data_IF_025216049756
#
_entry.id   IF_025216049756
#
_cell.length_a   1.000
_cell.length_b   1.000
_cell.length_c   1.000
_cell.angle_alpha   90.00
_cell.angle_beta   90.00
_cell.angle_gamma   90.00
#
_symmetry.space_group_name_H-M   'P 1'
#
loop_
_entity.id
_entity.type
_entity.pdbx_description
1 polymer ?
#
# COMPACT_ATOMS: atom_id res chain seq x y z
N UNK A 1 -0.20 -5.82 -31.99
CA UNK A 1 0.40 -4.86 -32.38
C UNK A 1 1.20 -4.38 -31.18
N UNK A 2 2.24 -4.17 -30.51
CA UNK A 2 2.70 -3.33 -29.23
C UNK A 2 2.48 -1.72 -29.71
N UNK A 3 1.23 -1.44 -29.12
CA UNK A 3 1.47 0.04 -29.12
C UNK A 3 2.78 0.80 -28.04
N UNK A 4 3.59 1.33 -28.89
CA UNK A 4 4.93 2.01 -28.79
C UNK A 4 4.37 3.07 -27.39
N UNK A 5 4.54 2.77 -26.10
CA UNK A 5 4.92 4.21 -24.85
C UNK A 5 5.12 4.82 -25.33
N UNK A 6 4.35 6.35 -25.71
CA UNK A 6 4.54 7.87 -26.39
C UNK A 6 5.56 8.41 -25.46
N UNK A 7 5.87 7.71 -24.07
CA UNK A 7 6.49 8.26 -22.79
C UNK A 7 7.66 7.32 -22.54
N UNK A 8 8.88 8.06 -22.18
CA UNK A 8 9.63 6.92 -21.83
C UNK A 8 9.38 6.14 -20.58
N UNK A 9 9.74 5.53 -19.86
CA UNK A 9 9.46 4.05 -19.30
C UNK A 9 10.03 4.28 -17.64
N UNK A 10 11.33 5.09 -18.21
CA UNK A 10 11.71 5.17 -16.67
C UNK A 10 12.49 6.73 -16.75
N UNK A 11 12.67 7.43 -16.05
CA UNK A 11 13.76 9.07 -15.75
C UNK A 11 14.09 8.93 -14.57
N UNK A 12 14.74 10.55 -14.49
CA UNK A 12 15.40 10.89 -13.20
C UNK A 12 14.71 12.33 -12.99
N UNK A 13 14.12 12.76 -11.94
CA UNK A 13 13.89 13.98 -11.17
C UNK A 13 15.10 14.82 -11.34
N UNK A 14 15.34 16.07 -10.61
CA UNK A 14 16.21 17.05 -10.82
C UNK A 14 17.45 16.50 -9.53
N UNK A 15 16.74 16.09 -8.32
CA UNK A 15 17.62 15.49 -7.54
C UNK A 15 18.51 14.18 -7.81
N UNK A 16 17.85 13.82 -8.92
CA UNK A 16 18.34 12.34 -9.26
C UNK A 16 17.84 11.33 -8.80
N UNK A 17 17.07 11.08 -8.17
CA UNK A 17 15.52 9.77 -8.03
C UNK A 17 15.46 9.22 -9.08
N UNK A 18 15.27 8.11 -9.05
CA UNK A 18 14.98 7.37 -10.34
C UNK A 18 13.21 7.27 -9.99
N UNK A 19 12.56 7.22 -11.39
CA UNK A 19 11.24 7.37 -11.41
C UNK A 19 10.80 6.81 -12.40
N UNK A 20 9.84 5.55 -12.15
CA UNK A 20 9.32 4.54 -13.75
C UNK A 20 7.64 4.86 -13.55
N UNK A 21 7.78 4.64 -14.98
CA UNK A 21 6.02 5.02 -15.87
C UNK A 21 4.95 4.00 -14.82
N UNK A 22 4.06 4.50 -14.76
CA UNK A 22 3.57 3.18 -13.91
C UNK A 22 2.37 2.85 -15.02
N UNK A 23 2.11 1.72 -15.57
CA UNK A 23 1.53 0.78 -16.17
C UNK A 23 0.00 1.07 -16.00
N UNK A 24 -0.70 2.06 -16.22
CA UNK A 24 -1.99 2.44 -16.18
C UNK A 24 -2.70 2.97 -17.62
N UNK A 25 -3.62 1.99 -18.06
CA UNK A 25 -4.31 1.89 -19.10
C UNK A 25 -4.92 3.21 -19.32
N UNK A 26 -5.78 3.94 -18.51
CA UNK A 26 -6.53 5.06 -17.95
C UNK A 26 -6.02 6.33 -17.46
N UNK A 27 -5.28 6.89 -18.35
CA UNK A 27 -4.49 8.65 -17.50
C UNK A 27 -5.03 9.69 -18.40
N UNK A 28 -5.69 9.56 -19.43
CA UNK A 28 -6.44 10.45 -20.27
C UNK A 28 -4.98 10.97 -21.16
N UNK A 29 -4.02 10.17 -21.41
CA UNK A 29 -2.69 10.42 -22.17
C UNK A 29 -1.65 11.36 -21.37
N UNK A 30 -2.09 11.07 -19.89
CA UNK A 30 -0.81 11.75 -18.97
C UNK A 30 0.30 10.64 -17.93
N UNK A 31 1.14 11.02 -18.37
CA UNK A 31 1.91 9.85 -17.99
C UNK A 31 1.99 9.97 -16.05
N UNK A 32 2.14 9.06 -15.44
CA UNK A 32 2.07 8.95 -14.18
C UNK A 32 3.28 8.67 -13.99
N UNK A 33 4.46 8.50 -13.14
CA UNK A 33 5.67 7.68 -12.68
C UNK A 33 5.70 7.98 -11.12
N UNK A 34 6.16 7.21 -10.88
CA UNK A 34 6.75 6.78 -9.14
C UNK A 34 7.99 6.35 -8.83
N UNK A 35 8.51 7.11 -8.08
CA UNK A 35 9.87 6.59 -6.96
C UNK A 35 9.77 5.33 -6.64
N UNK A 36 10.55 4.61 -6.25
CA UNK A 36 10.40 3.97 -5.17
C UNK A 36 10.09 4.03 -3.67
N UNK A 37 10.05 4.92 -3.11
CA UNK A 37 10.09 5.52 -2.01
C UNK A 37 8.63 5.95 -1.49
N UNK A 38 7.98 5.97 -3.02
CA UNK A 38 6.44 5.90 -2.87
C UNK A 38 5.77 7.37 -3.21
N UNK A 39 7.02 8.47 -3.90
CA UNK A 39 6.36 9.66 -4.53
C UNK A 39 6.09 9.38 -6.16
N UNK A 40 5.47 10.15 -6.07
CA UNK A 40 4.75 10.34 -7.52
C UNK A 40 4.41 11.63 -8.58
N UNK A 41 5.02 11.59 -9.49
CA UNK A 41 5.23 12.35 -10.55
C UNK A 41 4.37 12.58 -11.58
N UNK A 42 4.33 14.02 -12.34
CA UNK A 42 3.94 13.97 -13.90
C UNK A 42 4.95 14.71 -14.60
N UNK A 43 4.98 14.45 -15.31
CA UNK A 43 5.63 14.95 -16.91
C UNK A 43 5.21 16.08 -16.88
N UNK A 44 5.88 17.00 -17.32
CA UNK A 44 5.57 18.30 -17.97
C UNK A 44 6.97 18.93 -18.73
N UNK A 45 6.58 19.50 -20.14
CA UNK A 45 6.96 20.52 -20.64
C UNK A 45 7.25 22.15 -20.19
N UNK A 46 8.71 22.46 -19.33
CA UNK A 46 8.59 23.58 -19.07
C UNK A 46 9.71 24.42 -19.01
N UNK A 47 9.33 25.42 -20.37
CA UNK A 47 10.57 26.67 -20.76
C UNK A 47 10.99 25.42 -22.36
N UNK A 48 10.56 24.85 -22.67
CA UNK A 48 10.80 23.80 -23.49
C UNK A 48 11.53 22.50 -22.94
N UNK A 49 11.70 22.18 -21.58
CA UNK A 49 12.02 21.15 -21.17
C UNK A 49 11.21 19.93 -20.41
N UNK A 50 11.48 18.89 -20.83
CA UNK A 50 10.68 17.94 -20.18
C UNK A 50 11.05 17.89 -18.61
N UNK A 51 10.43 17.97 -17.74
CA UNK A 51 10.63 17.84 -16.51
C UNK A 51 9.68 17.03 -15.46
N UNK A 52 9.93 16.24 -14.42
CA UNK A 52 9.28 15.40 -13.06
C UNK A 52 8.79 16.45 -12.49
N UNK A 53 7.28 16.46 -12.18
CA UNK A 53 6.81 17.41 -11.05
C UNK A 53 6.02 16.74 -9.76
N UNK A 54 6.66 17.12 -8.90
CA UNK A 54 6.12 15.87 -7.52
C UNK A 54 4.62 16.02 -7.67
N UNK A 55 3.48 15.12 -7.54
CA UNK A 55 2.30 14.77 -7.02
C UNK A 55 2.19 14.74 -5.68
N UNK A 56 1.28 16.07 -4.95
CA UNK A 56 0.71 15.32 -3.87
C UNK A 56 -0.06 14.50 -3.41
N UNK A 57 -0.20 13.55 -3.10
CA UNK A 57 -1.37 12.58 -2.81
C UNK A 57 -1.80 12.80 -1.16
N UNK A 58 -3.12 12.56 -1.50
CA UNK A 58 -4.28 13.51 -0.56
C UNK A 58 -4.06 11.81 0.36
N UNK A 59 -3.58 12.01 1.51
CA UNK A 59 -3.84 10.75 2.69
C UNK A 59 -4.40 11.22 3.93
N UNK A 60 -5.57 12.39 3.88
CA UNK A 60 -6.31 12.25 5.04
C UNK A 60 -7.49 11.25 5.03
N UNK A 61 -7.41 10.52 6.14
CA UNK A 61 -8.48 9.74 6.80
C UNK A 61 -9.75 10.49 6.37
N UNK A 62 -10.73 10.08 5.73
CA UNK A 62 -11.97 9.69 5.62
C UNK A 62 -12.48 10.50 7.25
N UNK A 63 -13.74 11.49 7.21
CA UNK A 63 -13.54 11.95 8.02
C UNK A 63 -14.97 11.02 9.17
N UNK A 64 -15.74 10.82 8.21
CA UNK A 64 -16.71 9.74 8.56
C UNK A 64 -16.24 8.44 7.65
N UNK A 65 -15.93 7.67 9.05
CA UNK A 65 -15.34 5.71 8.37
C UNK A 65 -16.53 4.92 8.14
N UNK A 66 -17.94 5.47 8.33
CA UNK A 66 -19.12 4.57 7.76
C UNK A 66 -19.39 4.90 6.33
N UNK A 67 -19.06 5.78 5.98
CA UNK A 67 -19.31 6.24 4.48
C UNK A 67 -18.21 5.60 3.64
N UNK A 68 -17.00 5.30 3.86
CA UNK A 68 -15.64 5.44 2.82
C UNK A 68 -15.41 4.13 3.04
N UNK A 69 -15.46 3.72 1.85
CA UNK A 69 -15.28 1.92 0.72
C UNK A 69 -14.01 2.31 0.96
N UNK A 70 -13.18 3.18 0.76
CA UNK A 70 -11.90 3.45 0.13
C UNK A 70 -11.01 3.68 1.67
N UNK A 71 -10.57 2.87 2.19
CA UNK A 71 -9.54 3.81 2.93
C UNK A 71 -8.30 3.77 2.51
N UNK A 72 -8.07 3.28 1.70
CA UNK A 72 -6.84 3.27 0.77
C UNK A 72 -6.29 5.62 0.23
N UNK A 73 -5.10 5.50 -0.15
CA UNK A 73 -4.57 6.38 -0.47
C UNK A 73 -4.90 6.61 -2.14
N UNK A 74 -5.01 7.64 -2.65
CA UNK A 74 -4.81 7.53 -4.44
C UNK A 74 -4.65 8.60 -4.96
N UNK A 75 -4.54 8.72 -6.05
CA UNK A 75 -3.80 9.71 -6.78
C UNK A 75 -5.04 9.97 -7.79
N UNK A 76 -5.94 11.25 -7.20
CA UNK A 76 -6.89 11.49 -8.18
C UNK A 76 -7.06 11.88 -9.38
N UNK A 77 -6.28 12.85 -9.22
CA UNK A 77 -5.51 13.50 -11.08
C UNK A 77 -5.66 12.02 -11.79
N UNK A 78 -5.74 10.99 -11.55
CA UNK A 78 -5.42 9.86 -12.50
C UNK A 78 -6.43 8.63 -12.22
N UNK A 79 -7.77 8.90 -11.91
CA UNK A 79 -9.09 8.27 -12.08
C UNK A 79 -8.92 7.74 -10.53
N UNK A 80 -8.28 7.97 -9.51
CA UNK A 80 -8.40 7.80 -7.94
C UNK A 80 -7.63 6.50 -8.19
N UNK A 81 -6.83 6.18 -8.90
CA UNK A 81 -5.80 5.04 -8.35
C UNK A 81 -5.36 4.88 -7.13
N UNK A 82 -5.41 3.24 -6.80
CA UNK A 82 -4.80 3.16 -5.51
C UNK A 82 -3.15 3.61 -5.45
N UNK A 83 -2.41 4.28 -4.28
CA UNK A 83 -1.30 4.20 -4.21
C UNK A 83 -0.29 2.68 -4.40
N UNK A 84 -1.25 1.71 -3.45
CA UNK A 84 -0.01 1.04 -3.00
C UNK A 84 -0.55 -0.23 -4.38
N UNK A 85 -1.32 -0.24 -5.17
CA UNK A 85 -1.91 -0.93 -6.68
C UNK A 85 -1.06 -0.75 -7.85
N UNK A 86 -0.53 0.56 -7.96
CA UNK A 86 0.01 1.60 -8.86
C UNK A 86 1.77 1.42 -8.42
N UNK A 87 2.12 1.46 -7.18
CA UNK A 87 3.53 0.84 -7.00
C UNK A 87 4.13 -0.36 -6.82
N UNK A 88 2.94 -1.41 -7.00
CA UNK A 88 2.97 -2.85 -6.56
C UNK A 88 3.07 -2.97 -8.25
N UNK A 89 2.44 -2.69 -9.39
CA UNK A 89 2.57 -3.14 -10.50
C UNK A 89 3.68 -2.09 -11.03
N UNK A 90 3.99 -1.59 -10.96
CA UNK A 90 5.63 -0.76 -11.41
C UNK A 90 6.51 -1.05 -10.73
N UNK A 91 7.05 -1.62 -9.68
CA UNK A 91 8.19 -1.68 -8.96
C UNK A 91 8.16 -3.42 -8.67
N UNK A 92 7.25 -4.37 -8.59
CA UNK A 92 7.77 -5.30 -8.09
C UNK A 92 7.09 -6.43 -9.52
N UNK A 93 6.17 -5.54 -10.27
CA UNK A 93 5.77 -5.95 -11.06
C UNK A 93 4.35 -6.72 -11.78
N UNK A 94 3.49 -7.44 -12.58
CA UNK A 94 2.45 -7.30 -13.06
C UNK A 94 1.79 -8.09 -12.18
N UNK A 95 0.62 -7.98 -11.62
CA UNK A 95 -0.43 -8.39 -11.19
C UNK A 95 -0.26 -10.15 -10.96
N UNK A 96 -0.03 -11.08 -10.17
CA UNK A 96 -0.45 -12.90 -10.23
C UNK A 96 -1.98 -12.60 -10.13
N UNK A 97 -2.13 -14.26 -11.14
CA UNK A 97 -3.72 -14.28 -11.12
C UNK A 97 -4.34 -14.37 -9.65
N UNK A 98 -5.14 -13.71 -9.48
CA UNK A 98 -5.70 -14.22 -7.68
C UNK A 98 -5.44 -13.50 -6.78
N UNK A 99 -3.95 -13.01 -6.36
CA UNK A 99 -3.34 -12.11 -5.76
C UNK A 99 -3.95 -10.89 -5.93
N UNK A 100 -3.50 -10.15 -4.52
CA UNK A 100 -4.01 -9.23 -3.45
C UNK A 100 -2.93 -8.47 -3.43
N UNK A 101 -2.96 -7.02 -3.50
CA UNK A 101 -1.63 -6.27 -2.96
C UNK A 101 -2.01 -5.93 -1.42
N UNK A 102 -0.77 -6.44 -0.40
CA UNK A 102 -0.36 -6.49 0.51
C UNK A 102 0.47 -5.45 1.25
N UNK A 103 0.09 -4.58 2.66
CA UNK A 103 0.91 -4.19 2.87
C UNK A 103 1.65 -4.70 4.14
N UNK A 104 2.94 -5.32 3.88
CA UNK A 104 4.03 -5.99 4.35
C UNK A 104 4.02 -5.42 6.15
N UNK A 105 4.11 -4.41 6.76
CA UNK A 105 3.64 -3.94 7.72
C UNK A 105 1.68 -3.72 8.40
N UNK A 106 1.28 -3.97 7.69
CA UNK A 106 0.06 -3.29 7.93
C UNK A 106 -0.51 -2.09 7.92
N UNK A 107 0.25 -1.12 7.59
CA UNK A 107 -0.18 0.60 7.35
C UNK A 107 -0.14 0.63 6.22
N UNK A 108 -1.47 1.23 5.59
CA UNK A 108 -1.59 1.14 4.55
C UNK A 108 -1.58 2.62 3.99
N UNK A 109 -0.89 3.96 4.73
CA UNK A 109 -0.02 4.93 4.55
C UNK A 109 0.91 4.60 4.19
N UNK A 110 2.07 3.74 4.05
CA UNK A 110 2.89 3.09 3.48
C UNK A 110 3.17 2.36 2.46
N UNK A 111 3.27 2.75 1.54
CA UNK A 111 3.33 2.26 0.30
C UNK A 111 4.58 2.21 -0.61
N UNK A 112 5.77 2.61 -0.36
CA UNK A 112 6.55 2.20 -0.30
C UNK A 112 7.23 0.57 -1.19
N UNK A 113 7.73 0.65 -2.56
CA UNK A 113 7.87 -0.91 -2.96
C UNK A 113 8.56 -1.89 -2.07
N UNK A 114 9.28 -1.37 -1.13
CA UNK A 114 10.23 -2.37 -0.10
C UNK A 114 8.53 -3.02 0.68
N UNK A 115 7.65 -1.99 1.09
CA UNK A 115 6.72 -2.80 2.03
C UNK A 115 5.55 -2.94 1.28
N UNK A 116 5.65 -3.69 -0.40
CA UNK A 116 4.49 -4.00 -0.90
C UNK A 116 4.68 -5.80 -1.48
N UNK A 117 3.83 -6.12 -1.15
CA UNK A 117 3.77 -7.91 -2.26
C UNK A 117 2.35 -8.38 -2.80
N UNK A 118 2.74 -8.92 -3.35
CA UNK A 118 1.65 -9.64 -4.02
C UNK A 118 1.42 -11.26 -2.98
N UNK A 119 0.09 -11.18 -2.75
CA UNK A 119 -0.27 -12.74 -1.94
C UNK A 119 -1.44 -13.16 -2.69
N UNK A 120 -1.82 -14.42 -1.68
CA UNK A 120 -3.38 -14.88 -2.15
C UNK A 120 -4.22 -14.34 -0.88
N UNK A 121 -5.28 -14.36 -1.63
CA UNK A 121 -6.32 -13.81 -0.28
C UNK A 121 -6.46 -14.38 0.95
N UNK A 122 -6.05 -15.61 0.72
CA UNK A 122 -6.20 -16.84 2.04
C UNK A 122 -4.78 -16.47 2.99
N UNK A 123 -3.40 -15.94 2.37
CA UNK A 123 -2.20 -15.71 3.11
C UNK A 123 -2.56 -13.63 3.52
N UNK A 124 -3.34 -13.39 2.79
CA UNK A 124 -3.51 -11.82 3.17
C UNK A 124 -4.63 -12.02 4.35
N UNK A 125 -5.17 -12.79 4.11
CA UNK A 125 -6.32 -13.12 5.31
C UNK A 125 -5.56 -13.71 6.71
N UNK A 126 -4.53 -14.80 6.52
CA UNK A 126 -3.74 -15.21 7.50
C UNK A 126 -2.73 -14.02 8.21
N UNK A 127 -2.11 -13.28 7.26
CA UNK A 127 -1.34 -11.97 7.94
C UNK A 127 -1.98 -10.93 8.57
N UNK A 128 -3.26 -11.17 7.94
CA UNK A 128 -4.06 -9.89 8.88
C UNK A 128 -4.48 -9.91 10.62
N UNK A 129 -4.84 -11.71 10.20
CA UNK A 129 -4.82 -11.93 12.12
C UNK A 129 -4.33 -11.47 12.45
N UNK A 130 -2.73 -12.13 12.47
CA UNK A 130 -1.34 -12.09 13.06
C UNK A 130 -1.13 -10.49 13.20
N UNK A 131 -1.09 -9.62 12.05
CA UNK A 131 -0.52 -8.30 12.65
C UNK A 131 -2.02 -7.75 13.75
N UNK A 132 -2.87 -7.80 13.68
CA UNK A 132 -4.24 -7.87 14.32
C UNK A 132 -3.95 -8.49 15.68
N UNK A 133 -3.32 -9.75 16.00
CA UNK A 133 -3.12 -9.96 17.17
C UNK A 133 -1.39 -8.83 17.70
N UNK A 134 -0.96 -9.03 16.87
CA UNK A 134 0.45 -8.26 17.60
C UNK A 134 0.23 -6.92 18.29
N UNK A 135 -1.23 -5.91 17.08
CA UNK A 135 -1.77 -4.57 17.75
C UNK A 135 -2.28 -4.91 18.81
N UNK A 136 -3.01 -6.32 19.10
CA UNK A 136 -4.02 -6.12 20.67
C UNK A 136 -2.53 -6.38 21.68
N UNK A 137 -1.41 -7.20 21.44
CA UNK A 137 -0.78 -7.60 22.53
C UNK A 137 -0.12 -6.23 22.71
N UNK A 138 0.24 -5.81 22.09
CA UNK A 138 1.06 -4.34 22.43
C UNK A 138 0.43 -3.24 22.73
N UNK A 139 -0.77 -3.47 23.02
CA UNK A 139 -2.10 -2.23 24.10
C UNK A 139 -2.34 -2.76 24.98
N UNK A 140 -1.96 -4.04 25.58
CA UNK A 140 -2.54 -4.73 26.60
C UNK A 140 -1.64 -5.18 27.72
N UNK A 141 -0.38 -5.31 27.24
CA UNK A 141 1.14 -5.80 28.34
C UNK A 141 1.72 -4.52 27.84
N UNK A 142 2.30 -3.82 29.13
CA UNK A 142 3.37 -2.70 28.88
C UNK A 142 4.52 -4.27 29.77
N UNK A 143 4.55 -5.16 29.30
CA UNK A 143 5.07 -6.26 29.59
C UNK A 143 6.61 -6.37 28.73
N UNK A 144 8.12 -5.80 28.55
CA UNK A 144 8.54 -5.87 27.78
C UNK A 144 9.21 -7.17 26.92
N UNK A 145 9.09 -8.46 28.10
CA UNK A 145 9.54 -9.48 27.90
C UNK A 145 8.37 -10.39 27.00
N UNK A 146 6.69 -10.01 26.72
CA UNK A 146 5.98 -10.22 25.63
C UNK A 146 5.53 -9.36 24.27
N UNK A 147 7.25 -8.53 24.08
CA UNK A 147 7.38 -7.54 22.93
C UNK A 147 6.56 -8.85 21.58
N UNK A 148 5.51 -8.04 20.81
CA UNK A 148 5.13 -8.79 20.15
C UNK A 148 5.64 -9.32 18.79
N UNK A 149 6.86 -8.33 18.77
CA UNK A 149 7.77 -8.71 17.57
C UNK A 149 8.52 -9.83 17.73
N UNK A 150 8.84 -10.12 19.10
CA UNK A 150 9.50 -11.37 18.90
C UNK A 150 9.06 -12.95 19.33
N UNK A 151 7.61 -12.95 19.06
CA UNK A 151 6.96 -13.93 19.47
C UNK A 151 6.30 -14.55 17.71
N UNK A 152 6.27 -15.67 18.07
CA UNK A 152 6.36 -16.67 16.63
C UNK A 152 4.62 -16.70 16.29
N UNK A 153 4.23 -16.59 14.95
CA UNK A 153 3.18 -16.84 14.63
C UNK A 153 1.90 -17.49 15.11
N UNK A 154 2.59 -18.67 15.63
CA UNK A 154 1.66 -19.59 16.21
C UNK A 154 1.51 -18.99 17.52
N UNK A 155 2.13 -18.51 18.29
CA UNK A 155 2.21 -17.91 19.83
C UNK A 155 1.24 -16.91 19.64
N UNK A 156 1.29 -16.23 18.70
CA UNK A 156 0.40 -14.76 17.85
C UNK A 156 -1.16 -15.19 18.29
N UNK A 157 -1.05 -16.83 17.21
CA UNK A 157 -2.35 -16.71 16.67
C UNK A 157 -3.12 -17.64 17.85
N UNK A 158 -2.47 -18.00 19.09
CA UNK A 158 -3.00 -18.77 20.14
C UNK A 158 -3.34 -17.52 21.14
N UNK A 159 -2.86 -17.05 21.24
CA UNK A 159 -3.15 -15.52 21.83
C UNK A 159 -4.22 -14.64 21.36
N UNK A 160 -4.70 -14.74 20.04
CA UNK A 160 -5.92 -13.98 19.46
C UNK A 160 -6.76 -14.72 19.62
N UNK A 161 -7.15 -15.96 19.36
CA UNK A 161 -7.78 -16.87 19.81
C UNK A 161 -8.31 -17.31 20.91
N UNK A 162 -7.58 -16.95 22.56
CA UNK A 162 -7.99 -16.66 23.57
C UNK A 162 -8.52 -15.36 23.64
N UNK A 163 -8.18 -14.48 23.29
CA UNK A 163 -8.93 -13.02 23.20
C UNK A 163 -10.17 -13.17 22.69
N UNK A 164 -10.41 -13.19 21.59
CA UNK A 164 -11.47 -13.69 21.09
C UNK A 164 -12.94 -14.87 21.19
N UNK A 165 -12.44 -15.64 22.26
CA UNK A 165 -13.14 -16.77 22.91
C UNK A 165 -13.50 -15.72 24.19
N UNK A 166 -13.01 -15.01 24.61
CA UNK A 166 -13.41 -14.13 25.90
C UNK A 166 -13.81 -12.82 25.72
N UNK A 167 -14.10 -12.52 24.45
CA UNK A 167 -14.80 -11.56 23.36
C UNK A 167 -16.24 -11.73 23.09
N UNK A 168 -16.33 -12.99 22.96
CA UNK A 168 -17.75 -13.65 22.74
C UNK A 168 -18.70 -13.76 23.80
N UNK A 169 -17.85 -14.27 24.97
CA UNK A 169 -18.32 -14.31 26.35
C UNK A 169 -18.97 -13.16 27.07
N UNK A 170 -19.14 -12.09 26.05
CA UNK A 170 -18.99 -10.48 26.89
C UNK A 170 -20.41 -9.99 25.77
N UNK A 171 -20.67 -10.42 24.40
CA UNK A 171 -21.75 -10.19 23.35
C UNK A 171 -23.07 -10.55 23.72
N UNK A 172 -22.96 -11.58 25.12
CA UNK A 172 -24.49 -11.96 24.94
C UNK A 172 -25.38 -11.39 26.66
N UNK A 173 -25.32 -10.25 26.88
CA UNK A 173 -26.12 -9.69 28.19
C UNK A 173 -26.59 -8.54 27.27
#
# INVERSE_FOLDING_TARGET
MATKNKFPEWGRTEDGTEVRLCPLEKTDGKPLYCSRDGAFYSRRLIHGEWRFRRIIVNQRPPRDTRLCHTRYPSVRQYGNVMCHTVMALTWIGPRPAGCECDHINGNIYDWRAENLQWVTPKENRKRAVILRARRMVARQDNDPSKDPKNMSSEELLQLFNMYNVAGDVYAGE
#
